data_IF_215316291025
#
_entry.id   IF_215316291025
#
_cell.length_a   1.000
_cell.length_b   1.000
_cell.length_c   1.000
_cell.angle_alpha   90.00
_cell.angle_beta   90.00
_cell.angle_gamma   90.00
#
_symmetry.space_group_name_H-M   'P 1'
#
loop_
_entity.id
_entity.type
_entity.pdbx_description
1 polymer ?
#
# COMPACT_ATOMS: atom_id res chain seq x y z
N UNK A 1 -7.78 16.42 -25.97
CA UNK A 1 -7.98 15.55 -25.10
C UNK A 1 -9.28 14.32 -25.21
N UNK A 2 -8.87 13.13 -25.26
CA UNK A 2 -9.71 12.03 -25.75
C UNK A 2 -11.33 12.17 -24.37
N UNK A 3 -12.51 12.28 -25.07
CA UNK A 3 -13.90 12.07 -24.85
C UNK A 3 -14.22 10.82 -24.36
N UNK A 4 -14.66 10.86 -23.17
CA UNK A 4 -15.31 9.56 -22.47
C UNK A 4 -15.95 8.30 -23.20
N UNK A 5 -16.68 8.88 -24.32
CA UNK A 5 -16.94 7.95 -25.46
C UNK A 5 -15.73 7.08 -26.16
N UNK A 6 -14.52 7.74 -26.54
CA UNK A 6 -13.82 7.22 -27.29
C UNK A 6 -13.17 6.43 -26.34
N UNK A 7 -12.77 6.71 -25.32
CA UNK A 7 -11.71 5.66 -24.25
C UNK A 7 -12.99 4.57 -24.01
N UNK A 8 -14.16 4.95 -24.23
CA UNK A 8 -14.70 3.24 -23.92
C UNK A 8 -14.80 2.28 -25.09
N UNK A 9 -14.71 3.17 -25.88
CA UNK A 9 -14.19 2.29 -27.41
C UNK A 9 -13.49 1.58 -27.27
N UNK A 10 -12.23 2.55 -26.91
CA UNK A 10 -10.75 1.97 -27.06
C UNK A 10 -10.45 0.73 -25.98
N UNK A 11 -11.44 1.35 -24.73
CA UNK A 11 -10.91 -0.16 -23.81
C UNK A 11 -11.68 -1.51 -24.55
N UNK A 12 -12.70 -0.88 -25.11
CA UNK A 12 -13.22 -2.34 -25.69
C UNK A 12 -12.04 -3.33 -26.69
N UNK A 13 -11.73 -2.82 -27.58
CA UNK A 13 -10.37 -3.79 -28.27
C UNK A 13 -9.41 -3.85 -27.65
N UNK A 14 -8.82 -3.37 -26.23
CA UNK A 14 -7.77 -3.31 -25.76
C UNK A 14 -8.23 -5.19 -24.98
N UNK A 15 -7.31 -5.77 -24.58
CA UNK A 15 -7.41 -7.46 -24.51
C UNK A 15 -7.59 -7.32 -22.88
N UNK A 16 -8.40 -8.54 -22.71
CA UNK A 16 -8.25 -8.83 -20.91
C UNK A 16 -7.24 -9.77 -20.82
N UNK A 17 -6.33 -8.87 -19.87
CA UNK A 17 -5.16 -9.05 -19.47
C UNK A 17 -5.35 -9.36 -17.88
N UNK A 18 -4.91 -10.76 -17.29
CA UNK A 18 -4.86 -10.69 -16.04
C UNK A 18 -3.66 -9.97 -15.21
N UNK A 19 -3.55 -9.16 -14.02
CA UNK A 19 -2.16 -8.92 -13.57
C UNK A 19 -1.68 -10.43 -13.05
N UNK A 20 -0.22 -10.00 -12.87
CA UNK A 20 0.48 -11.50 -12.16
C UNK A 20 0.34 -11.15 -11.04
N UNK A 21 -0.26 -12.26 -10.14
CA UNK A 21 -0.36 -12.26 -8.51
C UNK A 21 1.30 -11.68 -8.23
N UNK A 22 1.08 -10.30 -7.72
CA UNK A 22 1.87 -9.89 -7.01
C UNK A 22 2.02 -10.53 -4.86
N UNK A 23 3.01 -11.27 -4.52
CA UNK A 23 3.24 -11.39 -2.91
C UNK A 23 4.06 -10.53 -2.27
N UNK A 24 3.13 -9.65 -1.06
CA UNK A 24 4.67 -8.93 -0.47
C UNK A 24 5.12 -9.94 0.66
N UNK A 25 6.50 -9.23 0.27
CA UNK A 25 7.31 -10.01 1.52
C UNK A 25 7.67 -9.93 2.93
N UNK A 26 7.71 -10.37 3.33
CA UNK A 26 7.41 -9.92 5.06
C UNK A 26 8.62 -10.70 6.17
N UNK A 27 10.05 -9.79 4.86
CA UNK A 27 11.55 -10.09 6.07
C UNK A 27 12.56 -11.29 5.26
N UNK A 28 12.29 -12.59 4.93
CA UNK A 28 12.99 -13.21 3.95
C UNK A 28 13.67 -12.76 3.24
N UNK A 29 15.34 -13.36 3.06
CA UNK A 29 16.19 -12.55 1.35
C UNK A 29 15.37 -14.01 0.90
N UNK A 30 15.18 -13.94 -0.49
CA UNK A 30 14.80 -15.18 -1.47
C UNK A 30 16.17 -15.30 -1.88
N UNK A 31 16.15 -16.33 -3.03
CA UNK A 31 16.67 -17.25 -3.54
C UNK A 31 16.40 -17.12 -4.92
N UNK A 32 16.38 -15.55 -5.50
CA UNK A 32 16.29 -15.01 -7.09
C UNK A 32 16.57 -14.98 -7.77
N UNK A 33 16.82 -15.23 -8.77
CA UNK A 33 17.87 -15.17 -10.24
C UNK A 33 17.78 -13.25 -10.44
N UNK A 34 17.17 -12.78 -10.17
CA UNK A 34 17.20 -11.50 -10.95
C UNK A 34 16.21 -10.36 -9.60
N UNK A 35 16.48 -9.57 -9.15
CA UNK A 35 16.20 -8.28 -8.60
C UNK A 35 16.35 -6.62 -9.15
N UNK A 36 15.00 -6.42 -8.97
CA UNK A 36 14.29 -5.22 -9.84
C UNK A 36 14.37 -3.93 -8.88
N UNK A 37 14.75 -3.07 -8.93
CA UNK A 37 14.75 -1.59 -8.43
C UNK A 37 13.63 -0.71 -8.86
N UNK A 38 12.15 -0.76 -8.47
CA UNK A 38 11.43 -0.43 -9.18
C UNK A 38 10.87 1.13 -8.49
N UNK A 39 11.30 2.03 -9.74
CA UNK A 39 10.81 3.51 -9.28
C UNK A 39 9.48 3.66 -8.42
N UNK A 40 9.72 4.83 -7.79
CA UNK A 40 8.54 5.77 -7.64
C UNK A 40 7.61 5.96 -8.40
N UNK A 41 6.49 6.11 -8.81
CA UNK A 41 5.75 6.43 -9.81
C UNK A 41 4.22 5.40 -9.54
N UNK A 42 3.31 5.78 -10.55
CA UNK A 42 2.05 5.27 -11.38
C UNK A 42 2.29 4.16 -12.00
N UNK A 43 1.89 3.16 -11.48
CA UNK A 43 1.45 1.65 -12.78
C UNK A 43 0.43 2.30 -14.10
N UNK A 44 1.37 1.36 -15.22
CA UNK A 44 0.40 1.92 -16.33
C UNK A 44 0.88 0.36 -17.41
N UNK A 45 -0.25 0.53 -18.14
CA UNK A 45 -0.42 -0.30 -19.59
C UNK A 45 0.32 0.68 -20.68
N UNK A 46 1.42 0.22 -21.46
CA UNK A 46 1.67 1.43 -22.54
C UNK A 46 1.18 0.10 -23.58
N UNK A 47 0.38 0.77 -24.53
CA UNK A 47 -0.15 -0.41 -25.78
C UNK A 47 -0.13 0.35 -26.64
N UNK A 48 0.73 -0.28 -28.04
CA UNK A 48 0.93 0.12 -29.14
C UNK A 48 -0.34 -0.47 -30.22
N UNK A 49 -0.74 0.53 -30.48
CA UNK A 49 -1.76 0.19 -31.83
C UNK A 49 -2.26 0.75 -32.96
N UNK A 50 -3.30 0.95 -33.20
CA UNK A 50 -3.97 1.60 -34.32
C UNK A 50 -5.22 2.57 -34.15
N UNK A 51 -5.29 3.79 -34.24
CA UNK A 51 -6.75 4.44 -34.10
C UNK A 51 -6.91 5.56 -35.07
N UNK A 52 -8.07 5.35 -35.65
CA UNK A 52 -8.43 6.86 -36.70
C UNK A 52 -7.51 6.46 -38.11
N UNK A 53 -6.91 4.94 -38.15
CA UNK A 53 -6.12 4.63 -39.26
C UNK A 53 -4.08 5.38 -38.75
N UNK A 54 -4.04 6.09 -37.94
CA UNK A 54 -2.46 6.37 -37.96
C UNK A 54 -2.20 5.43 -36.12
N UNK A 55 -1.29 5.04 -36.65
CA UNK A 55 -0.25 4.05 -35.14
C UNK A 55 -0.37 5.09 -34.59
N UNK A 56 -0.61 4.79 -33.21
CA UNK A 56 -0.67 5.48 -31.64
C UNK A 56 0.04 4.69 -30.62
N UNK A 57 0.62 5.27 -29.48
CA UNK A 57 0.41 4.60 -28.30
C UNK A 57 -0.27 5.06 -27.49
N UNK A 58 -0.88 4.04 -26.79
CA UNK A 58 -1.69 4.66 -25.46
C UNK A 58 -1.36 4.37 -24.27
N UNK A 59 -1.11 5.27 -23.49
CA UNK A 59 -0.64 5.10 -21.62
C UNK A 59 -2.29 4.56 -21.37
N UNK A 60 -2.08 3.96 -20.46
CA UNK A 60 -3.39 3.30 -19.31
C UNK A 60 -3.00 3.32 -18.14
N UNK A 61 -3.56 4.64 -17.73
CA UNK A 61 -3.20 4.57 -16.11
C UNK A 61 -4.04 3.78 -14.91
N UNK A 62 -3.36 2.74 -14.23
CA UNK A 62 -4.00 2.02 -13.38
C UNK A 62 -4.26 2.85 -12.47
N UNK A 63 -5.51 2.70 -11.48
CA UNK A 63 -5.60 3.37 -10.27
C UNK A 63 -5.22 2.57 -8.96
N UNK A 64 -5.10 3.02 -8.23
CA UNK A 64 -4.63 2.50 -6.63
C UNK A 64 -5.70 1.41 -6.30
N UNK A 65 -5.75 0.16 -6.17
CA UNK A 65 -7.22 -0.50 -5.52
C UNK A 65 -7.05 -0.80 -4.46
N UNK A 66 -7.35 -0.53 -3.10
CA UNK A 66 -7.26 -0.77 -2.03
C UNK A 66 -8.26 -2.38 -1.53
N UNK A 67 -8.44 -3.15 -3.09
CA UNK A 67 -9.24 -4.46 -3.08
C UNK A 67 -8.11 -5.75 -3.39
N UNK A 68 -8.29 -6.66 -2.79
CA UNK A 68 -7.36 -7.53 -3.28
C UNK A 68 -8.15 -8.08 -4.30
N UNK A 69 -8.26 -7.62 -5.40
CA UNK A 69 -8.75 -8.66 -6.60
C UNK A 69 -8.58 -7.73 -8.12
N UNK A 70 -8.01 -8.97 -8.86
CA UNK A 70 -7.58 -9.23 -9.95
C UNK A 70 -7.71 -8.00 -11.22
N UNK A 71 -8.52 -6.93 -10.93
CA UNK A 71 -9.69 -6.02 -11.73
C UNK A 71 -8.66 -5.11 -12.47
N UNK A 72 -8.50 -4.74 -13.08
CA UNK A 72 -7.80 -3.62 -14.31
C UNK A 72 -8.61 -2.52 -14.13
N UNK A 73 -8.76 -1.45 -12.90
CA UNK A 73 -9.07 -0.31 -13.19
C UNK A 73 -8.30 0.87 -13.88
N UNK A 74 -8.56 1.10 -14.91
CA UNK A 74 -8.17 2.40 -15.93
C UNK A 74 -8.56 3.36 -15.57
N UNK A 75 -8.03 4.31 -14.71
CA UNK A 75 -8.30 5.76 -14.32
C UNK A 75 -7.90 6.69 -15.58
N UNK A 76 -7.04 6.36 -16.25
CA UNK A 76 -6.87 7.54 -17.32
C UNK A 76 -6.35 7.07 -18.28
N UNK A 77 -6.83 7.61 -19.48
CA UNK A 77 -6.04 7.15 -20.86
C UNK A 77 -5.50 8.12 -21.32
N UNK A 78 -4.42 8.08 -21.90
CA UNK A 78 -3.56 9.32 -23.20
C UNK A 78 -3.25 8.87 -23.98
N UNK A 79 -3.11 9.63 -25.17
CA UNK A 79 -1.57 9.16 -26.58
C UNK A 79 -0.88 9.49 -25.89
N UNK A 80 0.14 8.86 -26.23
CA UNK A 80 1.56 9.51 -26.04
C UNK A 80 2.04 9.95 -27.87
N UNK A 81 2.20 11.10 -28.31
CA UNK A 81 2.75 11.28 -29.77
C UNK A 81 4.43 11.19 -29.77
N UNK A 82 4.78 10.27 -29.59
CA UNK A 82 5.66 9.92 -30.08
C UNK A 82 5.95 9.11 -31.27
N UNK A 83 7.23 9.49 -32.30
CA UNK A 83 7.22 8.58 -33.86
C UNK A 83 7.78 7.60 -32.87
N UNK A 84 7.08 6.25 -33.57
CA UNK A 84 7.93 4.62 -33.14
C UNK A 84 7.92 4.12 -34.49
N UNK A 85 8.68 3.33 -34.23
CA UNK A 85 9.73 2.62 -35.46
C UNK A 85 8.26 1.86 -36.17
N UNK A 86 7.52 2.28 -37.27
CA UNK A 86 6.57 1.13 -38.10
C UNK A 86 5.42 0.04 -37.08
N UNK A 87 5.25 -0.80 -38.24
CA UNK A 87 4.69 -1.78 -37.85
C UNK A 87 4.92 -3.08 -37.28
N UNK A 88 6.48 -2.69 -36.70
CA UNK A 88 7.32 -3.88 -35.86
C UNK A 88 6.42 -3.99 -34.14
N UNK A 89 5.91 -3.15 -33.78
CA UNK A 89 5.35 -3.41 -32.37
C UNK A 89 3.63 -2.97 -32.19
N UNK A 90 2.98 -3.14 -33.60
CA UNK A 90 1.42 -3.20 -33.35
C UNK A 90 1.15 -4.23 -32.74
N UNK A 91 -0.07 -3.86 -31.58
CA UNK A 91 -0.59 -4.98 -30.70
C UNK A 91 0.48 -5.39 -29.49
N UNK A 92 1.46 -4.58 -29.41
CA UNK A 92 2.12 -4.70 -28.06
C UNK A 92 2.00 -4.12 -26.79
N UNK A 93 2.29 -4.70 -25.83
CA UNK A 93 1.37 -4.28 -24.44
C UNK A 93 2.55 -4.14 -23.36
N UNK A 94 2.84 -3.16 -23.02
CA UNK A 94 3.56 -3.14 -21.72
C UNK A 94 3.39 -2.71 -20.38
N UNK A 95 3.51 -3.40 -19.47
CA UNK A 95 3.50 -2.77 -18.10
C UNK A 95 4.04 -2.13 -17.66
N UNK A 96 4.59 -1.13 -17.18
CA UNK A 96 5.67 -0.63 -15.92
C UNK A 96 5.16 0.34 -14.91
N UNK A 97 6.02 0.62 -14.64
CA UNK A 97 6.06 2.35 -13.77
C UNK A 97 6.44 3.34 -14.13
N UNK A 98 5.94 4.75 -14.46
CA UNK A 98 5.69 6.07 -14.78
C UNK A 98 5.95 6.63 -14.00
N UNK A 99 7.28 7.44 -14.47
CA UNK A 99 7.59 8.43 -13.19
C UNK A 99 8.48 9.21 -14.09
N UNK A 100 8.61 11.03 -12.88
CA UNK A 100 9.13 11.86 -13.50
C UNK A 100 10.45 11.90 -13.14
N UNK A 101 11.14 12.48 -13.89
CA UNK A 101 12.96 12.88 -13.18
C UNK A 101 13.37 14.22 -14.23
N UNK A 102 13.35 14.91 -13.63
CA UNK A 102 14.18 16.76 -14.20
C UNK A 102 13.01 17.12 -15.25
N UNK A 103 12.18 16.78 -15.12
CA UNK A 103 10.96 17.14 -15.78
C UNK A 103 10.24 16.39 -17.02
N UNK A 104 11.42 15.44 -17.33
CA UNK A 104 11.66 14.29 -18.64
C UNK A 104 10.47 13.48 -17.46
N UNK A 105 9.39 12.66 -18.32
CA UNK A 105 8.58 11.67 -18.02
C UNK A 105 9.35 10.14 -18.28
N UNK A 106 9.44 9.23 -17.70
CA UNK A 106 10.10 8.37 -17.64
C UNK A 106 9.71 7.01 -17.70
N UNK A 107 9.28 6.16 -18.56
CA UNK A 107 8.24 4.56 -18.36
C UNK A 107 9.85 3.39 -18.20
N UNK A 108 9.53 2.81 -16.73
CA UNK A 108 10.46 1.63 -16.17
C UNK A 108 9.13 0.48 -16.88
N UNK A 109 9.88 -0.32 -17.68
CA UNK A 109 9.18 -2.00 -18.18
C UNK A 109 9.34 -3.00 -17.47
N UNK A 110 8.06 -2.80 -16.53
CA UNK A 110 8.35 -4.11 -15.64
C UNK A 110 7.79 -5.48 -16.44
N UNK A 111 6.91 -5.32 -17.92
CA UNK A 111 6.56 -6.85 -18.31
C UNK A 111 5.85 -6.54 -19.33
N UNK A 112 5.52 -7.80 -20.24
CA UNK A 112 5.02 -7.64 -21.68
C UNK A 112 4.47 -8.57 -21.12
N UNK A 113 3.15 -8.37 -21.68
CA UNK A 113 1.68 -9.01 -21.92
C UNK A 113 1.04 -9.19 -23.23
N UNK A 114 1.72 -8.80 -24.21
CA UNK A 114 1.61 -8.50 -25.95
C UNK A 114 2.53 -8.27 -26.85
N UNK A 115 2.55 -8.94 -27.42
CA UNK A 115 3.70 -8.48 -28.67
C UNK A 115 3.58 -8.80 -29.87
N UNK A 116 3.65 -7.53 -30.80
CA UNK A 116 3.32 -8.09 -32.13
C UNK A 116 1.96 -8.76 -32.23
N UNK A 117 0.77 -8.12 -31.08
CA UNK A 117 -0.74 -8.52 -31.37
C UNK A 117 -0.90 -10.22 -30.67
N UNK A 118 0.56 -10.65 -30.61
CA UNK A 118 0.19 -12.13 -29.99
C UNK A 118 0.24 -11.74 -28.20
N UNK A 119 -0.73 -12.03 -27.49
CA UNK A 119 -0.89 -12.44 -26.10
C UNK A 119 -0.03 -13.69 -25.57
N UNK A 120 0.70 -13.04 -24.53
CA UNK A 120 1.84 -13.70 -24.27
C UNK A 120 1.37 -14.47 -22.82
N UNK A 121 1.28 -15.98 -22.79
CA UNK A 121 0.76 -17.29 -21.69
C UNK A 121 1.71 -16.77 -20.59
N UNK A 122 0.99 -17.13 -20.12
CA UNK A 122 1.15 -17.03 -18.34
C UNK A 122 2.44 -17.10 -17.86
N UNK A 123 2.66 -18.32 -18.44
CA UNK A 123 3.99 -19.55 -18.19
C UNK A 123 5.22 -18.42 -19.36
N UNK A 124 5.04 -17.69 -20.13
CA UNK A 124 5.72 -17.33 -20.40
C UNK A 124 7.26 -16.82 -19.69
N UNK A 125 8.58 -17.62 -19.78
CA UNK A 125 9.57 -17.23 -19.36
C UNK A 125 9.87 -15.94 -19.38
N UNK A 126 10.23 -15.07 -18.30
CA UNK A 126 10.44 -14.03 -17.90
C UNK A 126 11.75 -13.28 -18.88
N UNK A 127 13.12 -14.16 -19.07
CA UNK A 127 13.81 -13.63 -19.51
C UNK A 127 13.73 -13.94 -21.59
N UNK A 128 12.38 -14.58 -21.77
CA UNK A 128 12.43 -14.41 -23.32
C UNK A 128 11.54 -12.41 -23.36
N UNK A 129 10.65 -12.55 -22.21
CA UNK A 129 9.99 -11.09 -21.54
C UNK A 129 11.41 -10.08 -21.82
N UNK A 130 12.34 -10.61 -21.55
CA UNK A 130 13.53 -10.10 -21.26
C UNK A 130 14.16 -9.46 -23.13
N UNK A 131 14.33 -10.28 -24.07
CA UNK A 131 14.62 -10.43 -25.21
C UNK A 131 13.79 -9.06 -25.55
N UNK A 132 12.42 -9.63 -25.66
CA UNK A 132 11.08 -8.53 -26.45
C UNK A 132 11.41 -6.78 -25.95
N UNK A 133 11.46 -6.77 -24.16
CA UNK A 133 12.04 -5.36 -23.97
C UNK A 133 13.27 -5.20 -24.69
N UNK A 134 14.80 -5.88 -25.10
CA UNK A 134 15.69 -5.46 -25.60
C UNK A 134 15.43 -5.29 -27.03
N UNK A 135 14.54 -5.62 -28.02
CA UNK A 135 14.20 -5.18 -28.75
C UNK A 135 13.44 -4.08 -29.28
N UNK A 136 12.48 -4.08 -28.29
CA UNK A 136 11.83 -2.62 -28.25
C UNK A 136 12.92 -1.33 -28.15
N UNK A 137 13.59 -1.60 -27.36
CA UNK A 137 14.40 -0.29 -26.79
C UNK A 137 15.76 -0.02 -27.54
N UNK A 138 15.93 -1.05 -28.20
CA UNK A 138 16.96 -1.07 -29.40
C UNK A 138 15.85 -0.36 -30.53
N UNK A 139 14.75 -0.19 -30.64
CA UNK A 139 14.12 0.23 -32.09
C UNK A 139 13.91 1.64 -31.47
N UNK A 140 13.69 2.08 -30.48
CA UNK A 140 13.02 3.12 -29.57
C UNK A 140 14.20 4.23 -29.53
N UNK A 141 15.62 3.75 -29.11
CA UNK A 141 16.63 4.60 -28.56
C UNK A 141 16.89 5.50 -29.99
N UNK A 142 17.23 4.77 -31.51
CA UNK A 142 17.41 5.32 -32.73
C UNK A 142 16.76 6.26 -33.43
N UNK A 143 15.52 6.37 -32.38
CA UNK A 143 14.26 7.29 -33.26
C UNK A 143 14.23 8.71 -32.27
N UNK A 144 14.72 8.36 -30.68
CA UNK A 144 14.45 9.32 -29.55
C UNK A 144 15.40 10.58 -29.59
N UNK A 145 16.47 10.71 -30.51
CA UNK A 145 17.65 11.96 -30.50
C UNK A 145 17.65 13.33 -30.58
N UNK A 146 15.92 13.62 -30.43
CA UNK A 146 15.72 15.07 -31.31
C UNK A 146 14.68 16.25 -30.32
N UNK A 147 13.94 15.54 -29.29
CA UNK A 147 12.41 15.67 -28.64
C UNK A 147 12.43 15.32 -27.57
N UNK A 148 11.23 16.58 -26.61
CA UNK A 148 11.41 16.04 -24.80
C UNK A 148 10.38 15.14 -24.71
N UNK A 149 10.60 13.91 -24.88
CA UNK A 149 9.96 12.08 -25.13
C UNK A 149 9.58 11.77 -24.21
N UNK A 150 8.81 10.89 -23.70
CA UNK A 150 8.61 9.51 -22.94
C UNK A 150 9.45 8.73 -23.14
N UNK A 151 10.72 8.82 -21.96
CA UNK A 151 11.72 7.78 -22.16
C UNK A 151 11.70 6.60 -21.40
N UNK A 152 11.76 5.45 -22.90
CA UNK A 152 11.49 4.31 -21.89
C UNK A 152 12.92 3.59 -21.54
N UNK A 153 12.50 2.83 -20.45
CA UNK A 153 13.97 1.60 -19.90
C UNK A 153 13.42 0.88 -19.37
N UNK A 154 14.51 -0.17 -18.75
CA UNK A 154 13.96 -1.24 -17.61
C UNK A 154 14.40 -0.97 -16.42
N UNK A 155 13.54 -1.15 -15.06
CA UNK A 155 14.12 -1.04 -14.29
C UNK A 155 15.83 -1.55 -13.51
N UNK A 156 16.47 -0.39 -12.72
CA UNK A 156 17.60 -1.20 -12.54
C UNK A 156 17.88 -2.51 -11.71
N UNK A 157 18.62 -3.49 -12.19
CA UNK A 157 18.48 -4.87 -11.97
C UNK A 157 20.22 -5.64 -11.57
N UNK A 158 19.69 -6.04 -11.07
CA UNK A 158 20.96 -7.13 -10.76
C UNK A 158 20.64 -8.93 -10.24
N UNK A 159 21.74 -9.72 -10.77
CA UNK A 159 21.60 -11.02 -10.36
C UNK A 159 21.47 -11.50 -8.70
N UNK A 160 20.07 -12.34 -8.28
CA UNK A 160 20.50 -11.91 -6.99
C UNK A 160 21.23 -13.13 -6.73
N UNK A 161 20.89 -13.25 -5.36
CA UNK A 161 22.18 -14.02 -4.34
C UNK A 161 23.00 -13.18 -3.97
N UNK A 162 23.89 -12.94 -5.21
CA UNK A 162 25.59 -12.24 -4.98
C UNK A 162 25.22 -10.99 -5.12
N UNK A 163 24.66 -10.16 -5.57
CA UNK A 163 25.22 -8.64 -5.81
C UNK A 163 23.64 -7.78 -5.48
N UNK A 164 22.96 -7.95 -4.32
CA UNK A 164 21.97 -7.46 -3.67
C UNK A 164 22.91 -6.50 -2.79
N UNK A 165 23.92 -6.01 -2.38
CA UNK A 165 24.95 -5.20 -1.51
C UNK A 165 24.98 -4.24 -2.70
N UNK A 166 25.85 -4.58 -4.13
CA UNK A 166 25.73 -4.12 -5.03
C UNK A 166 24.71 -3.07 -5.40
N UNK A 167 23.41 -3.70 -5.73
CA UNK A 167 22.17 -3.12 -6.23
C UNK A 167 21.52 -1.36 -5.24
N UNK A 168 21.67 -2.02 -3.98
CA UNK A 168 21.86 -1.10 -2.88
C UNK A 168 22.63 -0.05 -3.49
N UNK A 169 24.08 -0.24 -3.39
CA UNK A 169 24.52 0.81 -3.79
C UNK A 169 24.44 1.60 -4.79
N UNK A 170 24.35 1.34 -6.43
CA UNK A 170 23.77 1.83 -7.36
C UNK A 170 22.53 2.58 -7.05
N UNK A 171 21.56 2.29 -6.32
CA UNK A 171 20.04 2.78 -6.03
C UNK A 171 20.33 4.23 -5.11
N UNK A 172 21.38 4.27 -4.44
CA UNK A 172 22.08 5.53 -4.13
C UNK A 172 22.57 6.64 -5.15
N UNK A 173 23.07 6.39 -6.05
CA UNK A 173 23.41 6.79 -7.38
C UNK A 173 22.36 7.66 -8.31
N UNK A 174 21.22 6.54 -7.85
CA UNK A 174 19.90 6.95 -9.05
C UNK A 174 19.00 7.89 -8.69
N UNK A 175 19.46 9.03 -9.97
CA UNK A 175 18.47 10.22 -9.91
C UNK A 175 16.97 10.29 -9.67
N UNK A 176 16.53 9.26 -9.03
CA UNK A 176 15.33 9.00 -8.73
C UNK A 176 14.85 8.27 -7.76
N UNK A 177 13.64 8.17 -6.64
CA UNK A 177 13.33 7.04 -5.52
C UNK A 177 12.72 5.98 -5.99
N UNK A 178 13.15 4.94 -5.42
CA UNK A 178 12.95 3.69 -6.10
C UNK A 178 11.45 3.19 -4.60
N UNK A 179 10.64 2.76 -4.83
CA UNK A 179 9.55 2.38 -4.07
C UNK A 179 9.45 0.86 -3.99
N UNK A 180 9.84 0.08 -4.58
CA UNK A 180 9.72 -1.27 -4.32
C UNK A 180 10.83 -1.84 -4.90
N UNK A 181 11.43 -2.96 -4.29
CA UNK A 181 12.55 -3.72 -4.88
C UNK A 181 11.69 -5.22 -5.26
N UNK A 182 11.67 -5.52 -6.66
CA UNK A 182 11.18 -6.79 -7.03
C UNK A 182 11.98 -7.68 -7.18
N UNK A 183 11.56 -9.28 -6.67
CA UNK A 183 12.87 -10.12 -6.95
C UNK A 183 11.59 -11.41 -7.80
N UNK A 184 12.47 -11.77 -9.24
CA UNK A 184 12.26 -12.31 -10.35
C UNK A 184 12.72 -13.83 -9.90
N UNK A 185 12.12 -15.08 -10.60
CA UNK A 185 12.85 -16.25 -10.92
C UNK A 185 12.68 -16.22 -12.50
N UNK A 186 13.88 -16.51 -13.38
CA UNK A 186 14.21 -16.74 -14.48
C UNK A 186 13.86 -18.01 -15.03
N UNK A 187 13.66 -19.48 -13.80
CA UNK A 187 13.62 -20.59 -14.31
C UNK A 187 12.66 -21.34 -13.55
N UNK A 188 12.22 -22.74 -13.64
CA UNK A 188 11.29 -23.56 -12.89
C UNK A 188 10.02 -22.82 -12.82
N UNK A 189 9.22 -23.75 -11.94
CA UNK A 189 8.03 -23.47 -11.83
C UNK A 189 7.66 -22.29 -11.10
N UNK A 190 8.80 -21.62 -10.57
CA UNK A 190 8.67 -19.99 -9.41
C UNK A 190 8.13 -19.18 -10.74
N UNK A 191 8.77 -19.24 -11.56
CA UNK A 191 9.26 -18.23 -12.84
C UNK A 191 7.63 -17.19 -13.55
N UNK A 192 7.24 -17.95 -12.87
CA UNK A 192 5.58 -16.83 -12.77
C UNK A 192 5.31 -16.30 -11.55
N UNK A 193 5.97 -16.84 -10.54
CA UNK A 193 5.83 -16.07 -9.24
C UNK A 193 6.63 -14.40 -9.76
N UNK A 194 6.19 -13.44 -8.79
CA UNK A 194 6.64 -11.94 -8.67
C UNK A 194 6.63 -11.81 -7.09
N UNK A 195 7.39 -11.69 -6.33
CA UNK A 195 7.51 -11.47 -4.83
C UNK A 195 7.91 -10.16 -5.01
N UNK A 196 7.72 -8.66 -4.19
CA UNK A 196 7.97 -7.51 -3.94
C UNK A 196 8.03 -7.28 -2.82
N UNK A 197 8.98 -6.42 -2.29
CA UNK A 197 9.52 -5.51 -0.66
C UNK A 197 9.47 -4.33 -0.82
N UNK A 198 9.03 -2.95 -0.06
CA UNK A 198 8.93 -2.07 -0.03
C UNK A 198 10.36 -1.59 0.16
N UNK A 199 11.29 -0.53 -0.67
CA UNK A 199 12.29 -0.16 -0.31
C UNK A 199 12.32 1.15 0.32
N UNK A 200 13.29 0.86 1.78
CA UNK A 200 13.53 2.37 2.16
C UNK A 200 15.17 2.27 2.29
N UNK A 201 15.51 3.77 2.06
CA UNK A 201 16.97 4.01 1.91
C UNK A 201 17.25 3.80 2.89
N UNK A 202 18.52 3.19 3.87
CA UNK A 202 19.12 2.96 4.92
C UNK A 202 20.12 4.68 4.85
N UNK A 203 19.33 5.26 5.86
CA UNK A 203 20.76 6.70 6.68
C UNK A 203 20.44 7.86 5.81
N UNK A 204 19.47 8.36 5.82
CA UNK A 204 19.73 10.39 6.00
C UNK A 204 19.11 10.38 7.70
N UNK A 205 20.14 11.07 8.35
CA UNK A 205 20.37 10.86 10.30
C UNK A 205 18.53 10.85 10.62
N UNK A 206 18.10 9.51 11.22
CA UNK A 206 17.85 9.25 12.28
C UNK A 206 17.95 9.73 13.49
N UNK A 207 18.22 11.34 13.54
CA UNK A 207 18.48 11.69 14.76
C UNK A 207 17.47 10.61 15.92
N UNK A 208 17.89 9.92 16.61
CA UNK A 208 16.60 9.23 17.63
C UNK A 208 16.15 10.34 18.30
N UNK A 209 15.71 11.12 17.95
CA UNK A 209 14.23 11.63 17.95
C UNK A 209 12.99 10.55 17.57
N UNK A 210 12.64 10.16 18.92
CA UNK A 210 11.83 8.73 18.67
C UNK A 210 10.83 9.55 17.86
N UNK A 211 10.35 8.89 16.52
CA UNK A 211 9.23 9.70 15.01
C UNK A 211 8.33 8.39 15.48
N UNK A 212 7.18 8.76 16.78
CA UNK A 212 5.93 8.25 16.19
C UNK A 212 5.75 7.87 14.58
N UNK A 213 5.41 6.57 14.70
CA UNK A 213 4.87 5.94 13.34
C UNK A 213 3.39 6.65 13.30
N UNK A 214 3.20 7.67 11.79
CA UNK A 214 2.06 7.60 11.23
C UNK A 214 1.51 6.60 10.87
N UNK A 215 0.94 5.50 11.86
CA UNK A 215 0.86 4.08 11.71
C UNK A 215 -0.60 3.85 10.81
N UNK A 216 -0.41 3.38 9.66
CA UNK A 216 -1.74 2.35 9.18
C UNK A 216 -2.49 1.38 9.87
N UNK A 217 -2.02 1.60 11.08
CA UNK A 217 -2.90 0.67 12.21
C UNK A 217 -3.16 1.46 13.66
N UNK A 218 -3.30 2.68 13.24
CA UNK A 218 -3.67 3.50 13.95
C UNK A 218 -4.95 3.95 14.12
N UNK A 219 -6.26 3.66 14.81
CA UNK A 219 -7.18 4.07 14.87
C UNK A 219 -8.12 4.99 16.30
N UNK A 220 -8.79 5.94 16.28
CA UNK A 220 -9.12 6.45 17.12
C UNK A 220 -10.83 5.69 17.72
N UNK A 221 -11.08 5.34 18.84
CA UNK A 221 -12.22 4.50 19.46
C UNK A 221 -12.56 5.36 20.58
N UNK A 222 -14.00 5.85 20.58
CA UNK A 222 -14.64 5.91 21.85
C UNK A 222 -14.72 4.50 22.43
N UNK A 223 -13.67 4.38 23.83
CA UNK A 223 -13.70 3.18 24.52
C UNK A 223 -14.96 3.02 25.58
N UNK A 224 -15.97 2.37 25.94
CA UNK A 224 -17.08 1.92 27.19
C UNK A 224 -16.60 1.11 27.48
N UNK A 225 -16.79 0.73 28.82
CA UNK A 225 -16.28 -0.41 29.73
C UNK A 225 -17.77 -1.68 29.72
N UNK A 226 -17.54 -3.02 29.74
CA UNK A 226 -18.66 -3.52 29.34
C UNK A 226 -18.66 -4.07 31.78
N UNK A 227 -19.91 -4.64 32.05
CA UNK A 227 -19.66 -5.29 33.19
C UNK A 227 -19.00 -6.68 33.59
N UNK A 228 -18.17 -7.29 32.19
CA UNK A 228 -17.47 -8.52 32.63
C UNK A 228 -15.94 -7.93 32.26
N UNK A 229 -14.96 -8.13 33.03
CA UNK A 229 -13.57 -7.59 33.55
C UNK A 229 -13.08 -7.95 31.75
N UNK A 230 -12.16 -7.10 31.37
CA UNK A 230 -11.19 -6.85 30.41
C UNK A 230 -12.23 -7.01 29.33
N UNK A 231 -13.29 -6.26 29.12
CA UNK A 231 -14.60 -6.42 28.38
C UNK A 231 -14.71 -4.65 27.59
N UNK A 232 -14.08 -4.29 26.61
CA UNK A 232 -14.49 -3.13 26.07
C UNK A 232 -14.47 -2.46 24.85
N UNK A 233 -16.26 -1.84 24.35
CA UNK A 233 -16.75 -1.63 23.75
C UNK A 233 -15.87 -0.77 22.72
N UNK A 234 -16.12 -0.77 21.55
CA UNK A 234 -15.15 -0.01 20.83
C UNK A 234 -16.71 1.06 19.59
N UNK A 235 -16.69 2.25 20.14
CA UNK A 235 -16.77 2.85 18.76
C UNK A 235 -16.63 3.68 18.24
N UNK A 236 -16.42 3.90 17.12
CA UNK A 236 -16.67 4.89 15.91
C UNK A 236 -16.96 6.19 15.64
N UNK A 237 -16.60 7.12 15.41
CA UNK A 237 -17.27 8.69 15.15
C UNK A 237 -17.75 8.26 13.45
N UNK A 238 -18.81 8.53 13.23
CA UNK A 238 -19.78 9.01 12.12
C UNK A 238 -20.37 10.11 11.90
N UNK A 239 -20.59 10.66 10.64
CA UNK A 239 -21.20 12.16 10.76
C UNK A 239 -22.40 11.62 9.95
N UNK A 240 -24.17 11.87 10.64
CA UNK A 240 -25.37 11.43 10.08
C UNK A 240 -25.75 12.88 10.10
N UNK A 241 -26.28 13.71 8.94
CA UNK A 241 -26.95 14.80 9.00
C UNK A 241 -26.14 15.95 9.72
N UNK A 242 -24.87 16.23 9.61
CA UNK A 242 -24.17 17.23 10.44
C UNK A 242 -23.89 16.70 12.11
N UNK A 243 -24.07 16.00 12.15
CA UNK A 243 -24.38 15.38 14.28
C UNK A 243 -23.29 14.21 14.04
N UNK A 244 -22.31 14.40 14.88
CA UNK A 244 -21.39 13.43 15.20
C UNK A 244 -21.69 12.04 16.10
N UNK A 245 -22.05 11.11 15.50
CA UNK A 245 -22.70 9.77 15.97
C UNK A 245 -21.33 8.76 16.27
N UNK A 246 -21.53 7.82 17.37
CA UNK A 246 -20.91 7.02 17.95
C UNK A 246 -21.56 5.95 17.18
N UNK A 247 -20.61 4.97 16.40
CA UNK A 247 -21.50 3.58 16.01
C UNK A 247 -20.66 2.64 16.24
N UNK A 248 -21.49 1.68 16.83
CA UNK A 248 -20.71 0.35 17.37
C UNK A 248 -19.93 0.07 16.53
N UNK A 249 -18.25 -0.56 16.68
CA UNK A 249 -17.28 -0.87 15.89
C UNK A 249 -16.87 -2.43 16.32
N UNK A 250 -16.66 -2.67 17.30
CA UNK A 250 -15.85 -4.06 17.68
C UNK A 250 -15.31 -4.09 19.16
N UNK A 251 -15.64 -5.34 19.53
CA UNK A 251 -14.55 -5.44 21.38
C UNK A 251 -12.81 -5.36 21.25
N UNK A 252 -12.62 -4.29 21.70
CA UNK A 252 -11.34 -4.12 21.91
C UNK A 252 -10.13 -5.40 22.26
N UNK A 253 -9.76 -5.88 22.14
CA UNK A 253 -8.67 -6.68 22.05
C UNK A 253 -7.22 -6.59 23.56
N UNK A 254 -7.26 -7.41 24.34
CA UNK A 254 -6.26 -7.41 25.71
C UNK A 254 -5.23 -7.83 25.51
N UNK A 255 -4.65 -7.92 25.01
CA UNK A 255 -3.23 -8.91 24.54
C UNK A 255 -2.28 -9.55 25.77
N UNK A 256 -2.05 -8.58 27.09
CA UNK A 256 -1.38 -8.41 27.96
C UNK A 256 -1.78 -7.93 29.27
N UNK A 257 -1.44 -8.30 30.53
CA UNK A 257 -1.56 -7.79 31.93
C UNK A 257 -1.67 -6.28 31.94
N UNK A 258 -0.42 -5.87 31.27
CA UNK A 258 -0.11 -3.85 31.72
C UNK A 258 -1.28 -3.81 30.68
N UNK A 259 -2.12 -3.80 29.46
CA UNK A 259 -2.98 -3.45 28.66
C UNK A 259 -4.21 -3.62 29.72
N UNK A 260 -4.55 -4.78 30.64
CA UNK A 260 -5.39 -4.72 31.23
C UNK A 260 -5.47 -3.63 32.29
N UNK A 261 -4.28 -3.99 33.48
CA UNK A 261 -3.76 -2.79 34.62
C UNK A 261 -4.07 -1.45 33.90
N UNK A 262 -3.52 -1.20 33.01
CA UNK A 262 -4.20 -0.03 32.39
C UNK A 262 -5.66 0.68 31.61
N UNK A 263 -6.18 -0.27 31.15
CA UNK A 263 -7.65 -0.13 31.21
C UNK A 263 -8.56 -0.25 32.68
N UNK A 264 -8.12 -1.26 33.65
CA UNK A 264 -8.65 -1.08 34.87
C UNK A 264 -8.74 0.20 35.46
N UNK A 265 -7.36 0.66 35.57
CA UNK A 265 -7.07 2.01 35.92
C UNK A 265 -8.03 3.19 35.35
N UNK A 266 -8.40 3.18 34.44
CA UNK A 266 -9.13 4.38 33.48
C UNK A 266 -10.96 3.79 34.21
N UNK A 267 -11.33 2.45 33.75
CA UNK A 267 -12.67 2.36 34.16
C UNK A 267 -13.04 1.62 35.29
N UNK A 268 -12.05 0.90 36.03
CA UNK A 268 -12.56 0.10 37.38
C UNK A 268 -11.85 0.39 38.45
N UNK A 269 -12.40 0.59 39.66
CA UNK A 269 -11.52 -0.02 40.90
C UNK A 269 -11.36 -1.77 41.46
N UNK A 270 -10.06 -1.55 41.13
CA UNK A 270 -9.58 -3.38 41.34
C UNK A 270 -8.30 -3.07 42.25
N UNK A 271 -8.63 -3.47 43.86
CA UNK A 271 -7.46 -3.24 44.76
C UNK A 271 -6.13 -4.19 44.35
N UNK A 272 -6.30 -5.19 43.62
CA UNK A 272 -5.61 -6.45 43.42
C UNK A 272 -4.73 -5.68 41.94
N UNK A 273 -4.67 -5.11 41.26
CA UNK A 273 -4.28 -4.41 40.21
C UNK A 273 -3.17 -3.36 40.96
N UNK A 274 -3.35 -3.18 42.32
CA UNK A 274 -1.95 -2.05 43.04
C UNK A 274 -0.76 -3.12 44.04
N UNK A 275 -2.05 -4.16 44.82
CA UNK A 275 -1.25 -5.06 45.60
C UNK A 275 -2.21 -6.45 45.49
N UNK A 276 -1.24 -7.60 45.01
CA UNK A 276 -2.33 -8.81 44.53
C UNK A 276 -2.10 -9.33 46.07
N UNK A 277 -1.43 -9.24 47.01
CA UNK A 277 -1.45 -9.35 48.35
C UNK A 277 -2.84 -9.12 49.12
N UNK A 278 -3.63 -7.83 48.68
CA UNK A 278 -4.66 -6.89 49.40
C UNK A 278 -6.28 -8.40 49.05
N UNK A 279 -6.13 -9.24 48.64
CA UNK A 279 -7.21 -9.97 48.23
C UNK A 279 -7.04 -10.91 49.35
N UNK A 280 -6.06 -10.96 50.61
CA UNK A 280 -5.64 -11.81 51.73
C UNK A 280 -6.21 -10.57 52.90
N UNK A 281 -6.91 -9.30 52.39
CA UNK A 281 -7.46 -8.13 53.39
C UNK A 281 -8.56 -8.34 53.87
N UNK A 282 -9.39 -8.00 54.91
CA UNK A 282 -11.13 -8.12 54.84
C UNK A 282 -10.93 -6.66 54.57
N UNK A 283 -12.73 -6.85 54.09
CA UNK A 283 -13.12 -6.04 52.83
C UNK A 283 -13.68 -4.80 54.03
N UNK A 284 -13.63 -3.87 53.61
CA UNK A 284 -14.94 -2.98 54.30
C UNK A 284 -16.34 -2.89 54.71
N UNK A 285 -16.89 -2.75 55.54
CA UNK A 285 -18.43 -3.15 55.68
C UNK A 285 -18.90 -2.48 54.35
N UNK A 286 -18.65 -0.84 53.77
CA UNK A 286 -19.44 -0.69 52.80
C UNK A 286 -19.24 -1.66 51.61
N UNK A 287 -18.06 -2.33 51.61
CA UNK A 287 -18.03 -3.19 50.41
C UNK A 287 -18.68 -4.00 50.27
N UNK A 288 -19.33 -5.00 51.67
CA UNK A 288 -19.60 -6.03 52.11
C UNK A 288 -21.63 -5.29 51.34
N UNK A 289 -21.78 -4.27 51.85
CA UNK A 289 -22.93 -3.90 51.83
C UNK A 289 -23.51 -3.70 49.99
N UNK A 290 -22.91 -3.27 49.41
CA UNK A 290 -23.16 -3.19 48.12
C UNK A 290 -23.44 -4.41 47.50
N UNK A 291 -24.48 -5.15 46.66
CA UNK A 291 -24.73 -6.09 46.01
C UNK A 291 -24.69 -5.96 44.63
N UNK A 292 -24.33 -4.35 44.15
CA UNK A 292 -24.44 -4.13 42.46
C UNK A 292 -23.45 -5.29 41.85
N UNK A 293 -24.09 -5.65 40.31
CA UNK A 293 -22.81 -5.81 39.65
C UNK A 293 -22.19 -5.39 39.30
N UNK A 294 -22.04 -4.25 39.16
CA UNK A 294 -21.26 -2.76 38.54
C UNK A 294 -20.18 -2.14 39.37
N UNK A 295 -20.32 -2.41 41.10
CA UNK A 295 -20.12 -1.59 42.24
C UNK A 295 -18.12 -1.63 41.76
N UNK A 296 -17.45 -2.59 40.70
CA UNK A 296 -16.13 -2.13 40.86
C UNK A 296 -16.24 -1.52 39.13
N UNK A 297 -16.74 -0.80 38.63
CA UNK A 297 -16.92 -0.74 37.17
C UNK A 297 -17.58 0.39 37.15
N UNK A 298 -17.09 2.02 36.35
CA UNK A 298 -18.09 2.99 35.81
C UNK A 298 -18.71 2.87 34.39
N UNK A 299 -19.67 2.23 34.24
CA UNK A 299 -20.31 1.82 32.89
C UNK A 299 -20.53 3.79 32.35
N UNK A 300 -20.99 4.62 33.15
CA UNK A 300 -20.96 5.85 32.07
C UNK A 300 -19.73 6.72 32.00
N UNK A 301 -18.96 6.23 32.31
CA UNK A 301 -17.39 6.27 31.58
C UNK A 301 -17.25 6.11 30.17
N UNK A 302 -16.35 6.51 29.53
CA UNK A 302 -15.77 6.68 28.33
C UNK A 302 -14.95 7.73 27.92
N UNK A 303 -13.97 6.62 27.48
CA UNK A 303 -12.52 7.52 26.99
C UNK A 303 -12.49 7.61 25.31
N UNK A 304 -12.10 8.56 24.53
CA UNK A 304 -11.40 8.10 23.26
C UNK A 304 -9.98 8.12 23.40
N UNK A 305 -9.25 7.12 23.17
CA UNK A 305 -8.28 6.25 23.25
C UNK A 305 -7.96 5.31 21.50
N UNK A 306 -6.17 6.20 21.42
CA UNK A 306 -5.89 5.54 19.93
C UNK A 306 -5.96 3.72 20.73
N UNK A 307 -5.89 3.37 19.62
CA UNK A 307 -5.64 1.95 19.47
C UNK A 307 -5.07 1.92 18.31
N UNK A 308 -3.92 0.33 18.22
CA UNK A 308 -3.30 -0.08 17.52
C UNK A 308 -3.76 -1.56 17.22
N UNK A 309 -4.06 -1.64 15.61
CA UNK A 309 -4.50 -2.96 14.83
C UNK A 309 -3.17 -4.44 14.95
N UNK A 310 -3.66 -5.21 15.77
CA UNK A 310 -2.70 -6.13 15.98
C UNK A 310 -3.25 -7.33 14.90
N UNK A 311 -2.56 -7.84 13.77
CA UNK A 311 -2.76 -8.13 12.65
C UNK A 311 -2.22 -10.13 12.94
N UNK A 312 -2.18 -10.40 14.01
CA UNK A 312 -2.39 -11.43 14.54
C UNK A 312 -3.13 -12.02 15.03
N UNK A 313 -4.24 -11.30 15.45
CA UNK A 313 -5.40 -11.61 16.51
C UNK A 313 -6.30 -10.95 15.93
N UNK A 314 -6.31 -10.53 14.47
CA UNK A 314 -7.24 -9.15 13.62
C UNK A 314 -7.87 -8.43 14.82
N UNK A 315 -7.68 -8.06 15.75
CA UNK A 315 -8.40 -6.87 16.52
C UNK A 315 -7.75 -5.95 17.36
N UNK A 316 -8.14 -4.92 17.85
CA UNK A 316 -7.81 -3.30 18.09
C UNK A 316 -7.44 -3.18 19.36
N UNK A 317 -6.26 -3.18 19.71
CA UNK A 317 -5.83 -3.07 21.03
C UNK A 317 -5.36 -1.68 21.73
N UNK A 318 -5.81 -1.25 22.73
CA UNK A 318 -6.05 0.20 23.18
C UNK A 318 -4.07 0.16 23.76
N UNK A 319 -3.67 1.74 23.68
CA UNK A 319 -2.88 1.92 23.80
C UNK A 319 -2.17 3.32 24.54
N UNK A 320 -3.24 4.44 24.24
CA UNK A 320 -2.98 5.72 24.95
C UNK A 320 -3.92 6.25 24.83
N UNK A 321 -4.57 7.13 26.39
CA UNK A 321 -6.03 7.94 26.08
C UNK A 321 -5.26 9.09 25.71
N UNK A 322 -6.39 9.31 25.02
CA UNK A 322 -5.84 11.18 24.16
C UNK A 322 -6.83 12.00 25.16
N UNK A 323 -6.01 12.80 25.56
CA UNK A 323 -6.28 14.26 26.51
C UNK A 323 -7.03 15.00 25.49
N UNK A 324 -8.43 15.69 26.25
CA UNK A 324 -8.96 16.61 26.04
C UNK A 324 -8.52 18.00 24.63
N UNK A 325 -7.53 18.04 24.97
CA UNK A 325 -6.69 19.26 24.57
C UNK A 325 -5.91 19.47 23.14
N UNK A 326 -6.43 18.20 22.61
CA UNK A 326 -5.51 17.83 21.14
C UNK A 326 -6.79 17.89 20.00
N UNK A 327 -7.79 18.67 20.79
CA UNK A 327 -9.34 18.40 19.36
C UNK A 327 -9.16 19.63 19.11
N UNK A 328 -8.34 20.43 18.58
CA UNK A 328 -8.27 21.93 17.57
C UNK A 328 -7.64 21.95 17.46
N UNK A 329 -7.60 21.03 16.42
CA UNK A 329 -6.88 21.48 14.44
C UNK A 329 -8.00 21.02 14.10
N UNK A 330 -8.66 21.45 13.20
CA UNK A 330 -9.73 21.55 12.10
C UNK A 330 -8.62 21.63 10.63
N UNK A 331 -8.13 20.44 10.36
CA UNK A 331 -7.97 20.33 8.24
C UNK A 331 -9.42 20.58 7.83
N UNK A 332 -10.11 21.82 7.81
CA UNK A 332 -10.90 22.16 6.54
C UNK A 332 -10.56 22.17 5.56
N UNK A 333 -11.09 20.94 4.86
CA UNK A 333 -10.77 21.10 3.25
C UNK A 333 -10.92 22.20 2.84
N UNK A 334 -10.31 23.62 2.34
CA UNK A 334 -11.26 23.91 1.54
C UNK A 334 -11.18 23.80 0.09
N UNK A 335 -12.53 23.53 -0.62
CA UNK A 335 -12.28 23.43 -1.95
C UNK A 335 -11.47 24.61 -3.00
N UNK A 336 -11.05 24.64 -3.84
CA UNK A 336 -10.12 25.28 -4.97
C UNK A 336 -11.29 24.51 -6.09
N UNK A 337 -11.92 25.23 -6.18
CA UNK A 337 -12.92 25.73 -8.01
C UNK A 337 -12.11 26.43 -8.74
N UNK A 338 -10.80 26.65 -9.65
CA UNK A 338 -10.97 27.53 -10.67
C UNK A 338 -9.46 26.91 -11.60
#
# INVERSE_FOLDING_TARGET
MLREEEIRDILKDFPNIELSYETLLHKKVYDADMIMAIPDGHKYFVWFTTYKKDNVCFLLQLGETNQPINKKHIVHVRICRQPFPNKLHYGTILYGTMFKHNNLSCFAIENVYSWQGNLLPCQTLFSKKLEYMRELLKSITTISQKQKHLLFGIPLFVKGGTQFTKLLSDIETLPYKIKTLQFRYLYGDKSSQVLFMNYFKPGTSYKQTKPTPKNRNEMMFKIVPDIQNDIYHLYQPSYRNGQEIFEYYDIAFIPDYKTSVMMNSLFRNIKENTNLDALEESDDEEEFENENSDKFVDLNKSFVMKCVFNAKFKRWVPIHLVLPQLCSTSHTFTPLDI
#
